data_IF_403227710811
#
_entry.id   IF_403227710811
#
_cell.length_a   1.000
_cell.length_b   1.000
_cell.length_c   1.000
_cell.angle_alpha   90.00
_cell.angle_beta   90.00
_cell.angle_gamma   90.00
#
_symmetry.space_group_name_H-M   'P 1'
#
loop_
_entity.id
_entity.type
_entity.pdbx_description
1 polymer ?
#
# COMPACT_ATOMS: atom_id res chain seq x y z
N UNK A 1 -51.03 30.24 -34.63
CA UNK A 1 -50.43 30.51 -33.49
C UNK A 1 -49.40 29.40 -33.37
N UNK A 2 -47.97 30.20 -33.72
CA UNK A 2 -47.17 29.84 -33.79
C UNK A 2 -46.05 30.05 -32.69
N UNK A 3 -45.42 28.96 -32.11
CA UNK A 3 -45.15 29.10 -30.71
C UNK A 3 -43.30 28.68 -31.54
N UNK A 4 -42.00 30.27 -30.92
CA UNK A 4 -40.59 29.57 -31.30
C UNK A 4 -39.91 29.18 -29.98
N UNK A 5 -39.37 27.85 -30.89
CA UNK A 5 -38.66 26.83 -29.26
C UNK A 5 -37.62 27.95 -29.38
N UNK A 6 -37.51 27.82 -27.59
CA UNK A 6 -36.25 29.03 -27.16
C UNK A 6 -34.81 28.05 -27.62
N UNK A 7 -33.91 28.45 -28.19
CA UNK A 7 -32.47 27.89 -28.26
C UNK A 7 -31.79 28.07 -26.90
N UNK A 8 -31.71 27.12 -25.74
CA UNK A 8 -30.81 27.48 -24.65
C UNK A 8 -29.41 26.55 -24.98
N UNK A 9 -28.51 27.44 -25.65
CA UNK A 9 -27.58 27.41 -25.43
C UNK A 9 -26.67 27.61 -24.58
N UNK A 10 -26.58 26.06 -23.57
CA UNK A 10 -25.84 25.83 -22.50
C UNK A 10 -25.06 25.26 -21.89
N UNK A 11 -23.61 24.84 -22.40
CA UNK A 11 -22.52 24.76 -21.81
C UNK A 11 -22.87 23.46 -20.69
N UNK A 12 -22.91 22.09 -21.58
CA UNK A 12 -21.80 20.90 -20.56
C UNK A 12 -21.18 19.86 -21.42
N UNK A 13 -19.96 21.11 -21.87
CA UNK A 13 -18.72 20.19 -22.41
C UNK A 13 -19.17 18.58 -21.05
N UNK A 14 -19.65 17.91 -21.64
CA UNK A 14 -19.62 16.34 -21.04
C UNK A 14 -18.16 15.73 -21.53
N UNK A 15 -16.87 16.71 -20.49
CA UNK A 15 -15.46 15.92 -20.85
C UNK A 15 -15.52 14.87 -20.30
N UNK A 16 -15.37 14.39 -22.22
CA UNK A 16 -14.97 12.56 -22.44
C UNK A 16 -13.41 12.89 -21.67
N UNK A 17 -13.15 11.89 -20.62
CA UNK A 17 -11.64 11.03 -20.52
C UNK A 17 -10.99 12.09 -19.65
N UNK A 18 -10.25 11.45 -18.47
CA UNK A 18 -9.73 10.25 -18.18
C UNK A 18 -10.08 9.39 -17.26
N UNK A 19 -10.79 8.00 -17.71
CA UNK A 19 -11.31 7.08 -16.64
C UNK A 19 -9.23 6.65 -16.22
N UNK A 20 -8.59 6.46 -17.09
CA UNK A 20 -6.83 6.17 -17.41
C UNK A 20 -6.18 6.89 -15.93
N UNK A 21 -6.43 8.32 -15.76
CA UNK A 21 -5.24 8.69 -14.72
C UNK A 21 -5.71 8.07 -13.44
N UNK A 22 -6.88 8.06 -13.30
CA UNK A 22 -7.51 7.24 -11.77
C UNK A 22 -6.33 5.79 -11.89
N UNK A 23 -7.18 5.50 -13.09
CA UNK A 23 -6.51 3.99 -12.62
C UNK A 23 -4.78 3.76 -12.57
N UNK A 24 -4.16 4.49 -13.06
CA UNK A 24 -2.87 4.68 -13.12
C UNK A 24 -2.48 5.43 -11.33
N UNK A 25 -2.66 6.25 -11.08
CA UNK A 25 -2.60 6.79 -9.63
C UNK A 25 -3.06 5.70 -8.86
N UNK A 26 -4.30 4.88 -8.77
CA UNK A 26 -4.63 3.53 -8.06
C UNK A 26 -3.55 2.56 -7.95
N UNK A 27 -2.75 2.50 -9.48
CA UNK A 27 -2.06 1.97 -9.49
C UNK A 27 -0.60 2.43 -8.58
N UNK A 28 -0.27 2.93 -8.80
CA UNK A 28 1.27 3.80 -8.31
C UNK A 28 1.04 3.65 -6.70
N UNK A 29 -0.27 4.25 -6.56
CA UNK A 29 -0.75 4.14 -4.34
C UNK A 29 -0.38 2.73 -4.41
N UNK A 30 -1.25 1.99 -5.10
CA UNK A 30 -0.84 0.27 -4.51
C UNK A 30 0.03 0.15 -4.53
N UNK A 31 1.26 0.88 -5.23
CA UNK A 31 2.40 -0.03 -5.48
C UNK A 31 3.22 0.28 -4.23
N UNK A 32 3.14 1.75 -4.22
CA UNK A 32 4.07 2.34 -3.06
C UNK A 32 3.60 2.05 -1.80
N UNK A 33 2.44 1.92 -0.88
CA UNK A 33 1.62 0.86 -0.47
C UNK A 33 2.30 -0.51 0.12
N UNK A 34 2.41 -1.26 -1.12
CA UNK A 34 3.33 -2.74 -1.17
C UNK A 34 4.42 -2.70 -1.04
N UNK A 35 5.52 -1.42 -1.23
CA UNK A 35 6.87 -1.18 -1.15
C UNK A 35 6.91 -0.46 0.15
N UNK A 36 6.14 0.28 0.64
CA UNK A 36 5.90 0.92 2.08
C UNK A 36 6.05 -0.14 3.14
N UNK A 37 4.75 -1.31 2.34
CA UNK A 37 4.13 -2.33 3.59
C UNK A 37 5.43 -3.39 3.59
N UNK A 38 6.25 -3.68 2.87
CA UNK A 38 7.13 -4.91 2.92
C UNK A 38 8.62 -3.70 3.64
N UNK A 39 8.95 -2.64 3.83
CA UNK A 39 9.76 -1.97 4.26
C UNK A 39 9.75 -1.26 5.37
N UNK A 40 8.03 -1.48 6.01
CA UNK A 40 7.62 -0.80 7.41
C UNK A 40 8.22 -2.17 8.52
N UNK A 41 8.25 -3.27 7.97
CA UNK A 41 8.60 -4.35 9.09
C UNK A 41 10.05 -4.77 8.97
N UNK A 42 10.65 -4.03 8.19
CA UNK A 42 12.33 -4.28 8.43
C UNK A 42 12.72 -4.02 9.84
N UNK A 43 12.51 -4.95 10.98
CA UNK A 43 12.84 -5.11 12.19
C UNK A 43 14.21 -5.29 12.65
N UNK A 44 14.88 -4.52 13.42
CA UNK A 44 15.98 -5.20 13.54
C UNK A 44 16.24 -5.70 15.22
N UNK A 45 16.53 -7.04 15.55
CA UNK A 45 16.23 -7.38 16.51
C UNK A 45 17.85 -7.46 17.24
N UNK A 46 17.50 -6.79 18.40
CA UNK A 46 18.79 -6.74 19.06
C UNK A 46 18.26 -7.54 20.20
N UNK A 47 19.11 -8.86 19.98
CA UNK A 47 18.98 -10.18 20.98
C UNK A 47 20.68 -10.52 21.68
N UNK A 48 21.70 -9.67 21.37
CA UNK A 48 23.01 -9.83 21.49
C UNK A 48 23.71 -11.04 20.72
N UNK A 49 24.81 -11.63 21.35
CA UNK A 49 25.09 -12.55 20.81
C UNK A 49 24.97 -14.21 21.17
N UNK A 50 24.29 -14.25 21.65
CA UNK A 50 23.58 -15.60 22.59
C UNK A 50 22.34 -16.18 21.35
N UNK A 51 21.68 -15.35 20.51
CA UNK A 51 20.99 -15.94 19.66
C UNK A 51 21.04 -15.02 18.22
N UNK A 52 20.77 -16.59 17.28
CA UNK A 52 20.51 -16.27 16.10
C UNK A 52 19.10 -16.06 15.43
N UNK A 53 18.90 -14.77 14.65
CA UNK A 53 17.90 -14.77 14.35
C UNK A 53 17.49 -15.44 13.08
N UNK A 54 16.14 -16.66 12.70
CA UNK A 54 16.24 -17.14 11.59
C UNK A 54 15.04 -16.64 10.84
N UNK A 55 14.04 -16.49 11.29
CA UNK A 55 12.58 -15.90 10.51
C UNK A 55 11.44 -15.63 11.06
N UNK A 56 10.71 -14.47 10.24
CA UNK A 56 9.81 -14.05 11.30
C UNK A 56 8.44 -14.76 11.35
N UNK A 57 7.82 -15.11 12.17
CA UNK A 57 7.05 -16.22 12.36
C UNK A 57 5.25 -15.76 12.27
N UNK A 58 5.98 -14.12 13.08
CA UNK A 58 3.83 -13.74 12.83
C UNK A 58 4.52 -11.87 12.79
N UNK A 59 3.52 -10.89 13.07
CA UNK A 59 3.15 -9.88 12.88
C UNK A 59 2.09 -9.28 13.85
N UNK A 60 2.66 -8.59 14.30
CA UNK A 60 1.57 -7.84 15.58
C UNK A 60 1.41 -6.24 15.21
N UNK A 61 0.09 -5.56 15.78
CA UNK A 61 0.31 -4.21 15.74
C UNK A 61 1.43 -3.78 16.68
N UNK A 62 2.13 -3.93 17.83
CA UNK A 62 2.85 -3.50 18.48
C UNK A 62 4.27 -3.96 18.17
N UNK A 63 4.55 -5.31 17.33
CA UNK A 63 5.88 -6.12 17.17
C UNK A 63 6.00 -6.80 16.34
N UNK A 64 7.10 -7.44 16.18
CA UNK A 64 7.27 -8.67 15.15
C UNK A 64 7.56 -9.82 16.22
N UNK A 65 7.51 -11.12 15.68
CA UNK A 65 7.75 -12.45 16.30
C UNK A 65 8.39 -13.32 15.43
N UNK A 66 10.05 -13.43 16.11
CA UNK A 66 11.04 -14.26 14.56
C UNK A 66 11.26 -15.89 15.99
N UNK A 67 11.66 -16.70 14.84
CA UNK A 67 11.73 -17.17 15.03
C UNK A 67 13.86 -16.98 15.76
N UNK A 68 14.03 -17.86 16.62
CA UNK A 68 15.82 -17.37 16.79
C UNK A 68 16.09 -18.99 17.78
N UNK A 69 17.73 -19.28 17.43
CA UNK A 69 17.98 -20.63 17.53
C UNK A 69 19.51 -19.92 18.87
N UNK A 70 19.71 -20.23 20.17
CA UNK A 70 20.43 -19.72 20.89
C UNK A 70 22.09 -20.65 20.62
N UNK A 71 22.72 -20.02 20.54
CA UNK A 71 24.18 -19.85 19.79
C UNK A 71 24.99 -21.47 20.52
N UNK A 72 24.43 -21.14 22.17
CA UNK A 72 25.70 -22.36 23.12
C UNK A 72 24.89 -23.74 22.68
N UNK A 73 23.77 -23.45 23.61
CA UNK A 73 22.26 -24.79 23.54
C UNK A 73 22.16 -25.68 22.07
N UNK A 74 22.06 -24.39 20.88
CA UNK A 74 21.97 -24.81 19.08
C UNK A 74 20.17 -25.33 19.50
N UNK A 75 19.30 -24.80 20.49
CA UNK A 75 18.16 -25.42 20.66
C UNK A 75 17.53 -24.10 20.75
#
# INVERSE_FOLDING_TARGET
MAEPPVEDEGEEAAQTQPKQESTHQATVAAKNLAILKARSFDVTFEVGDEYEVIETIGTGAYGVVSSARRKDTGV
#
